data_IF_122605471266
#
_entry.id   IF_122605471266
#
_cell.length_a   1.000
_cell.length_b   1.000
_cell.length_c   1.000
_cell.angle_alpha   90.00
_cell.angle_beta   90.00
_cell.angle_gamma   90.00
#
_symmetry.space_group_name_H-M   'P 1'
#
loop_
_entity.id
_entity.type
_entity.pdbx_description
1 polymer ?
#
# COMPACT_ATOMS: atom_id res chain seq x y z
N UNK A 1 23.40 -14.48 -14.06
CA UNK A 1 23.30 -14.05 -12.74
C UNK A 1 22.54 -12.88 -12.96
N UNK A 2 21.26 -12.83 -12.82
CA UNK A 2 20.21 -11.66 -12.56
C UNK A 2 20.66 -10.87 -11.15
N UNK A 3 20.79 -9.28 -11.59
CA UNK A 3 21.01 -8.57 -10.37
C UNK A 3 19.71 -8.64 -9.97
N UNK A 4 19.86 -8.91 -8.68
CA UNK A 4 18.17 -8.83 -7.67
C UNK A 4 18.31 -7.30 -7.62
N UNK A 5 17.18 -6.17 -8.39
CA UNK A 5 17.69 -5.47 -8.44
C UNK A 5 16.32 -4.70 -6.80
N UNK A 6 16.75 -4.41 -6.22
CA UNK A 6 16.27 -3.88 -4.86
C UNK A 6 14.74 -3.11 -5.32
N UNK A 7 13.89 -3.91 -5.02
CA UNK A 7 12.34 -3.45 -5.41
C UNK A 7 11.53 -3.20 -4.30
N UNK A 8 12.20 -2.59 -3.21
CA UNK A 8 11.30 -2.62 -2.42
C UNK A 8 11.24 -1.00 -1.67
N UNK A 9 11.15 -0.14 -2.73
CA UNK A 9 11.13 1.27 -2.57
C UNK A 9 10.75 1.88 -3.55
N UNK A 10 10.02 1.63 -4.58
CA UNK A 10 9.15 2.22 -5.67
C UNK A 10 8.91 3.50 -5.57
N UNK A 11 7.58 4.13 -4.13
CA UNK A 11 6.87 4.83 -3.96
C UNK A 11 7.31 5.80 -2.44
N UNK A 12 7.22 6.98 -2.72
CA UNK A 12 7.77 7.61 -1.64
C UNK A 12 5.98 8.73 -1.38
N UNK A 13 5.51 8.65 -2.37
CA UNK A 13 3.87 9.22 -1.92
C UNK A 13 3.01 8.57 -3.17
N UNK A 14 1.41 8.61 -2.80
CA UNK A 14 0.46 8.09 -3.33
C UNK A 14 -0.83 9.34 -3.22
N UNK A 15 -1.04 9.63 -4.31
CA UNK A 15 -2.35 10.66 -5.02
C UNK A 15 -3.35 9.69 -4.94
N UNK A 16 -4.49 9.52 -3.91
CA UNK A 16 -5.46 8.59 -4.10
C UNK A 16 -6.63 9.55 -4.91
N UNK A 17 -7.43 9.02 -5.59
CA UNK A 17 -8.79 9.38 -6.25
C UNK A 17 -9.89 8.89 -5.51
N UNK A 18 -10.85 9.48 -4.73
CA UNK A 18 -11.75 8.89 -4.70
C UNK A 18 -12.40 7.95 -3.35
N UNK A 19 -11.26 8.22 -2.47
CA UNK A 19 -10.85 7.54 -1.04
C UNK A 19 -11.64 8.17 -0.09
N UNK A 20 -11.58 9.80 -0.40
CA UNK A 20 -12.11 10.23 1.20
C UNK A 20 -13.43 10.59 0.27
N UNK A 21 -14.16 11.84 1.40
CA UNK A 21 -15.42 12.46 1.13
C UNK A 21 -15.45 13.84 2.08
N UNK A 22 -15.36 14.76 1.38
CA UNK A 22 -15.38 16.14 2.29
C UNK A 22 -16.82 16.69 1.40
N UNK A 23 -17.73 17.18 2.33
CA UNK A 23 -19.23 17.27 1.92
C UNK A 23 -19.70 16.93 1.17
N UNK A 24 -19.50 15.59 1.30
CA UNK A 24 -20.49 14.47 0.18
C UNK A 24 -19.62 14.71 -0.96
N UNK A 25 -18.54 15.21 -1.46
CA UNK A 25 -17.81 15.43 -2.83
C UNK A 25 -16.35 14.28 -2.69
N UNK A 26 -16.07 13.44 -3.46
CA UNK A 26 -15.04 12.68 -3.54
C UNK A 26 -13.75 13.47 -3.82
N UNK A 27 -12.82 13.66 -2.79
CA UNK A 27 -11.65 14.26 -3.02
C UNK A 27 -10.55 13.29 -2.88
N UNK A 28 -9.23 14.19 -3.98
CA UNK A 28 -8.19 13.26 -3.80
C UNK A 28 -7.49 13.23 -2.17
N UNK A 29 -6.67 12.38 -1.56
CA UNK A 29 -5.61 12.60 -0.77
C UNK A 29 -4.30 11.67 -0.70
N UNK A 30 -3.67 12.36 -0.34
CA UNK A 30 -2.12 12.39 -0.67
C UNK A 30 -1.51 11.49 0.75
N UNK A 31 -0.56 10.72 0.38
CA UNK A 31 -0.33 9.71 1.33
C UNK A 31 0.65 9.22 1.15
N UNK A 32 1.73 9.84 2.31
CA UNK A 32 2.92 9.47 2.27
C UNK A 32 3.25 8.48 2.97
N UNK A 33 5.08 7.73 2.59
CA UNK A 33 5.14 6.96 2.63
C UNK A 33 5.43 6.44 4.05
N UNK A 34 5.62 5.47 4.84
CA UNK A 34 5.66 5.28 5.97
C UNK A 34 6.51 4.43 6.79
N UNK A 35 7.71 4.53 7.81
CA UNK A 35 8.63 2.87 8.04
C UNK A 35 7.56 2.01 8.65
N UNK A 36 7.36 0.83 7.68
CA UNK A 36 6.71 -0.20 8.20
C UNK A 36 7.25 -0.85 9.93
N UNK A 37 6.49 -1.40 10.83
CA UNK A 37 6.99 -1.86 12.32
C UNK A 37 7.28 -3.23 12.51
N UNK A 38 7.91 -3.91 13.40
CA UNK A 38 8.97 -2.67 13.70
C UNK A 38 9.95 -2.23 13.26
N UNK A 39 10.35 -0.90 13.90
CA UNK A 39 11.44 -0.02 13.42
C UNK A 39 12.61 -0.96 12.62
N UNK A 40 13.31 -1.31 12.25
CA UNK A 40 14.82 -2.48 11.90
C UNK A 40 15.36 -2.72 12.79
N UNK A 41 15.61 -1.89 14.31
CA UNK A 41 16.45 -1.78 15.59
C UNK A 41 16.05 -2.75 16.07
N UNK A 42 15.05 -3.51 16.36
CA UNK A 42 14.95 -4.81 17.28
C UNK A 42 15.31 -6.25 16.39
N UNK A 43 16.97 -5.74 16.33
CA UNK A 43 17.44 -7.28 15.91
C UNK A 43 18.39 -7.69 17.59
N UNK A 44 17.28 -8.03 18.48
CA UNK A 44 17.89 -8.66 19.97
C UNK A 44 18.87 -9.70 19.72
N UNK A 45 20.21 -9.56 19.43
CA UNK A 45 20.77 -10.67 19.34
C UNK A 45 20.62 -12.35 19.82
N UNK A 46 20.14 -13.10 18.71
CA UNK A 46 19.62 -14.43 19.47
C UNK A 46 20.53 -14.79 18.39
N UNK A 47 21.79 -15.39 19.11
CA UNK A 47 22.91 -15.99 18.57
C UNK A 47 23.06 -17.38 17.50
N UNK A 48 24.18 -17.30 16.78
CA UNK A 48 24.65 -18.25 15.68
C UNK A 48 23.41 -18.70 14.45
N UNK A 49 23.31 -18.09 13.88
CA UNK A 49 23.35 -18.88 12.55
C UNK A 49 24.34 -17.74 11.76
N UNK A 50 25.09 -18.15 10.62
CA UNK A 50 25.60 -16.75 9.84
C UNK A 50 24.80 -16.80 8.18
N UNK A 51 23.75 -16.14 7.76
CA UNK A 51 23.32 -15.35 6.57
C UNK A 51 23.63 -14.31 6.87
N UNK A 52 24.25 -14.01 5.47
CA UNK A 52 24.61 -12.47 4.87
C UNK A 52 24.15 -11.23 5.86
N UNK A 53 25.06 -10.80 6.18
CA UNK A 53 24.20 -9.76 7.31
C UNK A 53 23.17 -8.62 6.29
N UNK A 54 22.60 -9.20 6.16
CA UNK A 54 21.18 -8.15 5.67
C UNK A 54 20.68 -6.96 6.39
N UNK A 55 21.74 -5.74 5.53
CA UNK A 55 21.15 -3.99 6.25
C UNK A 55 19.74 -4.13 6.00
N UNK A 56 19.34 -4.10 7.52
CA UNK A 56 17.69 -3.71 8.06
C UNK A 56 17.94 -2.27 8.66
N UNK A 57 18.99 -1.60 8.02
CA UNK A 57 18.83 0.17 7.74
C UNK A 57 17.37 1.04 7.39
N UNK A 58 16.89 2.14 7.47
CA UNK A 58 16.13 2.57 6.74
C UNK A 58 16.97 2.70 5.51
N UNK A 59 16.57 2.35 4.60
CA UNK A 59 17.36 2.52 2.88
C UNK A 59 16.58 3.49 2.79
N UNK A 60 17.88 4.81 2.42
CA UNK A 60 17.83 6.14 1.75
C UNK A 60 16.72 6.06 0.72
N UNK A 61 15.74 6.32 0.23
CA UNK A 61 14.47 6.22 -0.49
C UNK A 61 14.98 7.06 -2.04
N UNK A 62 15.52 5.97 -2.65
CA UNK A 62 16.07 7.06 -4.37
C UNK A 62 16.13 5.71 -5.29
N UNK A 63 15.80 6.13 -6.46
CA UNK A 63 14.87 7.04 -7.17
C UNK A 63 13.26 7.02 -6.26
N UNK A 64 12.46 8.40 -5.84
CA UNK A 64 11.25 7.92 -4.99
C UNK A 64 10.04 8.32 -6.31
N UNK A 65 9.62 7.33 -7.07
CA UNK A 65 8.23 7.40 -8.05
C UNK A 65 7.10 8.03 -7.13
N UNK A 66 6.30 9.31 -7.43
CA UNK A 66 5.02 9.36 -6.97
C UNK A 66 3.64 8.55 -7.75
N UNK A 67 2.94 8.00 -6.94
CA UNK A 67 2.27 7.32 -8.19
C UNK A 67 0.62 7.98 -7.97
N UNK A 68 0.19 8.05 -9.03
CA UNK A 68 -1.09 8.50 -8.97
C UNK A 68 -2.51 7.80 -8.94
N UNK A 69 -3.44 7.26 -8.23
CA UNK A 69 -4.23 6.02 -8.51
C UNK A 69 -5.62 6.58 -8.51
N UNK A 70 -6.44 6.05 -8.67
CA UNK A 70 -7.91 5.93 -8.56
C UNK A 70 -8.48 4.63 -7.80
N UNK A 71 -9.24 5.00 -7.22
CA UNK A 71 -9.80 3.44 -6.33
C UNK A 71 -10.80 2.86 -7.02
N UNK A 72 -11.35 1.90 -7.75
CA UNK A 72 -11.87 1.30 -8.36
C UNK A 72 -13.52 1.25 -7.86
N UNK A 73 -14.50 1.93 -7.91
CA UNK A 73 -15.66 1.64 -7.39
C UNK A 73 -17.00 0.99 -8.75
N UNK A 74 -17.41 -0.36 -8.25
CA UNK A 74 -18.33 -0.88 -9.08
C UNK A 74 -19.40 -0.17 -8.89
N UNK A 75 -20.58 0.23 -9.90
CA UNK A 75 -21.66 0.51 -9.71
C UNK A 75 -22.56 -1.25 -9.11
N UNK A 76 -23.41 -0.82 -7.70
CA UNK A 76 -23.78 -1.87 -7.57
C UNK A 76 -24.82 -2.57 -8.42
N UNK A 77 -24.53 -4.08 -9.03
CA UNK A 77 -25.22 -4.79 -10.16
C UNK A 77 -25.88 -5.01 -9.17
N UNK A 78 -27.54 -4.45 -8.90
CA UNK A 78 -28.63 -4.83 -8.94
C UNK A 78 -29.03 -6.05 -9.79
N UNK A 79 -28.65 -7.28 -9.30
CA UNK A 79 -29.22 -8.46 -9.79
C UNK A 79 -29.46 -9.33 -8.39
N UNK A 80 -30.65 -9.29 -7.37
CA UNK A 80 -31.09 -9.98 -6.40
C UNK A 80 -30.25 -10.51 -5.37
N UNK A 81 -30.32 -10.48 -4.19
CA UNK A 81 -30.22 -11.01 -3.23
C UNK A 81 -28.54 -11.92 -2.96
N UNK A 82 -27.94 -10.35 -2.06
CA UNK A 82 -27.05 -11.08 -1.12
C UNK A 82 -26.72 -10.51 -0.11
N UNK A 83 -27.08 -11.32 0.97
CA UNK A 83 -27.10 -10.54 2.45
C UNK A 83 -26.07 -10.74 3.45
N UNK A 84 -24.64 -10.51 2.70
CA UNK A 84 -23.56 -10.20 3.03
C UNK A 84 -22.70 -8.98 2.55
N UNK A 85 -23.07 -8.14 3.30
CA UNK A 85 -22.90 -6.27 2.41
C UNK A 85 -21.87 -5.97 2.82
N UNK A 86 -21.23 -6.47 1.74
CA UNK A 86 -19.46 -5.72 1.42
C UNK A 86 -19.54 -4.37 1.78
N UNK A 87 -19.08 -3.54 2.66
CA UNK A 87 -18.94 -2.35 2.53
C UNK A 87 -18.52 -1.68 1.06
N UNK A 88 -19.33 -0.99 0.01
CA UNK A 88 -18.74 -0.39 -0.89
C UNK A 88 -17.64 -0.35 -1.50
N UNK A 89 -17.82 -1.86 -2.45
CA UNK A 89 -17.07 -2.01 -3.94
C UNK A 89 -15.57 -2.51 -3.21
N UNK A 90 -15.40 -2.81 -1.79
CA UNK A 90 -14.13 -3.32 -1.36
C UNK A 90 -14.08 -5.02 -2.27
N UNK A 91 -12.38 -5.08 -2.74
CA UNK A 91 -12.19 -6.09 -3.00
C UNK A 91 -12.59 -7.43 -1.65
N UNK A 92 -12.11 -6.92 -0.41
CA UNK A 92 -12.44 -7.32 0.13
C UNK A 92 -12.11 -6.79 2.19
N UNK A 93 -13.01 -7.13 3.02
CA UNK A 93 -13.03 -6.64 4.40
C UNK A 93 -12.21 -7.63 5.25
N UNK A 94 -11.97 -7.17 6.35
CA UNK A 94 -11.46 -8.09 7.52
C UNK A 94 -11.49 -7.07 8.56
N UNK A 95 -11.30 -7.47 9.94
CA UNK A 95 -10.77 -7.10 11.25
C UNK A 95 -9.88 -5.78 11.18
N UNK A 96 -8.37 -5.90 9.97
CA UNK A 96 -7.89 -4.86 10.66
C UNK A 96 -8.00 -3.85 9.10
N UNK A 97 -8.68 -4.04 8.40
CA UNK A 97 -8.85 -2.87 7.67
C UNK A 97 -10.13 -3.71 5.82
N UNK A 98 -10.04 -2.78 5.07
CA UNK A 98 -11.17 -3.44 3.73
C UNK A 98 -10.07 -2.81 2.78
N UNK A 99 -9.85 -3.54 1.83
CA UNK A 99 -9.12 -3.89 0.75
C UNK A 99 -9.56 -3.45 -0.66
N UNK A 100 -9.38 -2.53 -1.27
CA UNK A 100 -10.06 -1.65 -2.18
C UNK A 100 -9.12 -1.98 -3.76
N UNK A 101 -9.50 -2.06 -4.89
CA UNK A 101 -8.90 -1.86 -6.15
C UNK A 101 -8.56 -0.90 -6.81
N UNK A 102 -7.29 -0.73 -7.17
CA UNK A 102 -6.54 0.80 -7.54
C UNK A 102 -6.39 0.75 -9.03
N UNK A 103 -7.23 1.63 -9.87
CA UNK A 103 -6.52 1.79 -11.09
C UNK A 103 -5.75 2.47 -11.11
N UNK A 104 -4.64 2.54 -11.91
CA UNK A 104 -3.31 3.28 -11.64
C UNK A 104 -3.72 4.34 -13.16
N UNK A 105 -3.07 6.23 -12.44
CA UNK A 105 -3.57 6.81 -13.62
C UNK A 105 -2.30 7.27 -14.27
N UNK A 106 -1.01 7.29 -13.51
CA UNK A 106 0.14 7.85 -13.43
C UNK A 106 1.41 7.27 -12.86
N UNK A 107 2.51 7.42 -13.06
CA UNK A 107 3.84 7.37 -12.34
C UNK A 107 4.63 8.79 -12.95
N UNK A 108 4.41 9.48 -11.87
CA UNK A 108 5.58 10.53 -12.19
C UNK A 108 6.71 10.31 -11.06
N UNK A 109 7.78 10.34 -12.06
CA UNK A 109 9.44 10.60 -11.24
C UNK A 109 8.88 11.93 -10.96
N UNK A 110 10.25 12.23 -10.07
CA UNK A 110 10.34 13.64 -9.44
C UNK A 110 11.28 14.18 -11.05
N UNK A 111 12.10 13.31 -11.80
CA UNK A 111 12.91 13.31 -13.08
C UNK A 111 13.82 12.04 -13.68
N UNK A 112 12.49 11.23 -14.02
CA UNK A 112 13.20 10.15 -14.70
C UNK A 112 12.14 9.87 -15.98
N UNK A 113 13.13 9.00 -17.34
CA UNK A 113 12.56 8.99 -18.81
C UNK A 113 11.37 7.10 -18.41
N UNK A 114 11.99 6.88 -17.21
CA UNK A 114 11.61 5.03 -17.70
C UNK A 114 10.28 5.16 -17.01
N UNK A 115 9.63 5.95 -16.20
CA UNK A 115 8.30 5.74 -15.65
C UNK A 115 7.25 5.24 -16.35
N UNK A 116 7.16 5.80 -17.80
CA UNK A 116 6.08 4.50 -18.13
C UNK A 116 6.17 3.33 -18.56
N UNK A 117 7.73 3.06 -18.38
CA UNK A 117 7.86 1.70 -18.61
C UNK A 117 7.74 0.50 -17.33
N UNK A 118 7.81 1.36 -15.91
CA UNK A 118 7.42 0.81 -15.00
C UNK A 118 6.09 0.59 -14.72
N UNK A 119 5.41 1.68 -15.12
CA UNK A 119 3.90 1.77 -15.32
C UNK A 119 3.27 -0.05 -16.05
N UNK A 120 3.81 0.40 -17.11
CA UNK A 120 3.76 -1.05 -17.78
C UNK A 120 3.86 -2.53 -17.36
N UNK A 121 5.14 -2.30 -16.07
CA UNK A 121 5.61 -3.27 -15.65
C UNK A 121 4.50 -3.80 -14.07
N UNK A 122 3.46 -2.87 -13.50
CA UNK A 122 3.50 -2.87 -12.16
C UNK A 122 2.15 -4.16 -12.73
N UNK A 123 2.23 -4.96 -11.60
CA UNK A 123 0.66 -5.65 -11.39
C UNK A 123 -0.63 -5.08 -11.26
N UNK A 124 -1.81 -4.93 -11.20
CA UNK A 124 -3.20 -4.86 -10.82
C UNK A 124 -3.02 -4.73 -9.32
N UNK A 125 -3.05 -3.54 -8.75
CA UNK A 125 -2.83 -3.16 -7.53
C UNK A 125 -4.08 -2.84 -6.74
N UNK A 126 -3.95 -2.77 -5.12
CA UNK A 126 -5.13 -2.63 -4.17
C UNK A 126 -4.02 -1.66 -3.02
N UNK A 127 -5.15 -1.01 -2.29
CA UNK A 127 -4.70 -0.36 -1.32
C UNK A 127 -5.60 -1.04 -0.34
N UNK A 128 -5.20 -1.14 0.70
CA UNK A 128 -5.72 -2.01 2.25
C UNK A 128 -5.85 -0.88 3.32
N UNK A 129 -7.15 -0.30 3.48
CA UNK A 129 -6.78 0.90 4.48
C UNK A 129 -7.43 -0.01 5.91
N UNK A 130 -6.62 0.67 7.23
CA UNK A 130 -6.66 0.07 8.00
C UNK A 130 -8.37 0.47 8.81
N UNK A 131 -9.26 -0.01 9.61
CA UNK A 131 -9.94 0.14 10.14
C UNK A 131 -9.45 0.99 11.71
N UNK A 132 -10.58 2.09 12.05
CA UNK A 132 -9.99 2.59 13.56
C UNK A 132 -9.50 1.57 14.61
N UNK A 133 -8.29 1.66 14.94
CA UNK A 133 -7.46 1.25 16.27
C UNK A 133 -6.60 0.50 15.28
N UNK A 134 -6.57 -0.16 14.39
CA UNK A 134 -6.33 -1.31 13.42
C UNK A 134 -4.64 -0.53 12.62
N UNK A 135 -4.50 0.33 12.87
CA UNK A 135 -2.99 1.11 12.31
C UNK A 135 -1.79 0.37 12.08
N UNK A 136 -1.70 0.10 13.70
CA UNK A 136 -0.31 -0.91 13.87
C UNK A 136 -0.29 -2.23 13.41
N UNK A 137 -1.68 -2.51 13.73
CA UNK A 137 -1.80 -3.96 12.82
C UNK A 137 -1.47 -4.50 11.76
N UNK A 138 -1.84 -3.18 10.92
CA UNK A 138 -1.98 -3.11 9.05
C UNK A 138 -0.26 -2.79 9.16
N UNK A 139 0.45 -1.79 9.74
CA UNK A 139 1.65 -1.84 10.00
C UNK A 139 2.63 -2.85 9.58
N UNK A 140 2.19 -3.66 10.88
CA UNK A 140 2.97 -4.81 11.10
C UNK A 140 2.26 -6.36 10.13
N UNK A 141 1.39 -5.94 8.82
CA UNK A 141 1.60 -6.54 8.36
C UNK A 141 2.23 -6.45 6.90
N UNK A 142 2.23 -4.51 6.82
CA UNK A 142 3.41 -4.34 5.73
C UNK A 142 4.86 -4.81 5.96
N UNK A 143 4.93 -4.66 7.30
CA UNK A 143 6.52 -5.25 7.69
C UNK A 143 6.46 -6.76 7.50
N UNK A 144 5.63 -7.57 7.77
CA UNK A 144 5.96 -8.88 7.33
C UNK A 144 5.76 -9.11 5.63
N UNK A 145 5.40 -8.39 4.88
CA UNK A 145 5.35 -8.41 3.86
C UNK A 145 6.84 -7.98 3.03
N UNK A 146 7.39 -6.87 3.17
CA UNK A 146 8.91 -6.12 3.56
C UNK A 146 9.90 -7.15 3.58
N UNK A 147 9.38 -7.87 5.07
CA UNK A 147 10.05 -9.15 5.51
C UNK A 147 10.58 -10.33 4.30
N UNK A 148 9.00 -11.17 3.59
CA UNK A 148 9.50 -11.91 2.87
C UNK A 148 9.83 -11.39 1.66
N UNK A 149 9.67 -9.99 1.16
CA UNK A 149 9.97 -9.45 0.01
C UNK A 149 12.07 -9.40 0.14
N UNK A 150 11.95 -9.01 1.21
CA UNK A 150 13.92 -9.39 1.75
C UNK A 150 14.35 -10.98 1.43
N UNK A 151 13.47 -11.83 1.80
CA UNK A 151 13.60 -13.13 2.00
C UNK A 151 13.66 -13.99 0.24
N UNK A 152 12.97 -12.48 -0.95
CA UNK A 152 12.77 -13.26 -2.08
C UNK A 152 11.61 -14.13 -2.20
N UNK A 153 10.82 -14.03 -1.37
CA UNK A 153 9.27 -15.11 -1.21
C UNK A 153 8.42 -14.44 -1.45
N UNK A 154 8.47 -13.07 -2.32
CA UNK A 154 7.21 -12.45 -2.59
C UNK A 154 6.73 -13.00 -4.41
N UNK A 155 5.38 -12.87 -4.28
CA UNK A 155 4.78 -13.48 -6.11
C UNK A 155 5.18 -15.28 -6.15
N UNK A 156 5.55 -16.17 -4.74
CA UNK A 156 5.41 -17.43 -4.36
C UNK A 156 4.59 -17.53 -3.26
N UNK A 157 5.31 -17.26 -2.33
CA UNK A 157 4.02 -17.29 -1.22
C UNK A 157 3.45 -16.03 -0.50
N UNK A 158 3.54 -14.95 -0.68
CA UNK A 158 2.63 -13.84 -0.33
C UNK A 158 2.88 -12.63 -2.03
N UNK A 159 1.74 -11.79 -1.63
CA UNK A 159 1.85 -10.36 -2.43
C UNK A 159 3.50 -9.65 -2.27
N UNK A 160 3.04 -9.10 -3.32
CA UNK A 160 4.02 -7.80 -3.05
C UNK A 160 3.41 -6.85 -2.51
N UNK A 161 3.92 -6.07 -1.22
CA UNK A 161 3.85 -5.00 -0.63
C UNK A 161 4.62 -3.82 -1.14
N UNK A 162 4.01 -2.69 -1.60
CA UNK A 162 4.62 -1.45 -1.66
C UNK A 162 4.64 -0.50 -0.84
N UNK A 163 4.53 -0.56 0.36
CA UNK A 163 4.96 -0.06 1.57
C UNK A 163 3.26 0.43 2.29
N UNK A 164 3.67 0.80 3.42
CA UNK A 164 2.66 1.22 4.53
C UNK A 164 2.94 3.08 4.30
N UNK A 165 1.41 3.64 4.23
CA UNK A 165 1.62 4.82 3.60
C UNK A 165 0.15 5.52 4.78
N UNK A 166 0.37 6.86 4.81
CA UNK A 166 -0.28 7.58 6.44
C UNK A 166 -0.63 8.55 5.17
N UNK A 167 -1.80 9.02 6.00
CA UNK A 167 -1.90 10.79 5.63
C UNK A 167 -2.92 11.13 6.81
N UNK A 168 -2.56 12.31 7.05
CA UNK A 168 -3.35 13.18 7.89
C UNK A 168 -4.91 13.38 7.68
N UNK A 169 -6.02 13.07 8.17
CA UNK A 169 -7.17 13.61 7.93
C UNK A 169 -7.52 15.15 8.47
N UNK A 170 -7.90 15.80 7.33
CA UNK A 170 -8.04 17.58 8.14
C UNK A 170 -9.08 17.07 9.33
N UNK A 171 -9.02 17.96 10.16
CA UNK A 171 -10.00 18.03 10.86
C UNK A 171 -11.47 18.59 11.17
N UNK A 172 -11.95 18.68 9.38
CA UNK A 172 -12.90 19.02 8.66
C UNK A 172 -13.75 18.12 8.66
N UNK A 173 -14.91 17.46 8.46
CA UNK A 173 -16.06 16.26 8.12
C UNK A 173 -15.74 15.23 6.92
N UNK A 174 -14.20 15.37 6.92
CA UNK A 174 -13.59 14.49 6.35
C UNK A 174 -13.76 12.92 6.14
N UNK A 175 -14.36 11.79 5.50
CA UNK A 175 -14.75 10.83 6.36
C UNK A 175 -13.89 9.80 4.97
N UNK A 176 -13.33 8.41 5.18
CA UNK A 176 -12.96 7.84 4.21
C UNK A 176 -14.39 7.42 3.21
N UNK A 177 -14.60 7.27 2.45
CA UNK A 177 -15.33 7.03 1.68
C UNK A 177 -15.99 5.34 1.30
N UNK A 178 -16.34 4.76 2.39
CA UNK A 178 -16.07 3.75 2.73
C UNK A 178 -17.76 3.96 3.01
N UNK A 179 -18.39 2.91 1.96
CA UNK A 179 -20.33 2.86 2.26
C UNK A 179 -20.65 3.21 2.93
N UNK A 180 -21.39 4.27 1.81
CA UNK A 180 -23.15 5.48 2.29
C UNK A 180 -23.63 4.62 1.35
#
# INVERSE_FOLDING_TARGET
>A
MALIQDHTQFFARIHIHGLTLEHGERKPITLERYISFPPPVMVEKCKSHTPTDIDLSPRALDPVFNLTARVRFESPKTTGKDVDSNPGNSLGYGRAGLVFPLDVLSISPSDDPHAADLMAQLPPLCIKVATPGYARSLAREAWFYEYLDAMGLTGVLAPRCYGVFHAALGTSRSKVAIGS
#
